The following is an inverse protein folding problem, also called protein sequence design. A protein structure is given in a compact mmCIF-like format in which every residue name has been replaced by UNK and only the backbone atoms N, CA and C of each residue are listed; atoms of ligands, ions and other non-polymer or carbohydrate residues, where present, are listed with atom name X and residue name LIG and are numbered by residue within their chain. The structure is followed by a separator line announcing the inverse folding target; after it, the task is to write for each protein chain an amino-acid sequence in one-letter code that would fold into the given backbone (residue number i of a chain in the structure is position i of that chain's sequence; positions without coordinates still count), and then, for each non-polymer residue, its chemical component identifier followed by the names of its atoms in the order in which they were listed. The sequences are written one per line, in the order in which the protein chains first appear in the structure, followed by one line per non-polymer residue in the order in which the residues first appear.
data_IF_911783618183
#
_entry.id   IF_911783618183
#
_cell.length_a   1.000
_cell.length_b   1.000
_cell.length_c   1.000
_cell.angle_alpha   90.00
_cell.angle_beta   90.00
_cell.angle_gamma   90.00
#
_symmetry.space_group_name_H-M   'P 1'
#
loop_
_entity.id
_entity.type
_entity.pdbx_description
1 polymer ?
#
# COMPACT_ATOMS: atom_id res chain seq x y z
N UNK A 1 -6.31 13.32 -17.13
CA UNK A 1 -5.77 12.09 -18.18
C UNK A 1 -6.00 10.90 -17.24
N UNK A 2 -7.02 10.15 -17.01
CA UNK A 2 -7.23 9.01 -16.24
C UNK A 2 -6.50 7.94 -16.98
N UNK A 3 -5.20 7.48 -16.90
CA UNK A 3 -4.97 6.18 -17.19
C UNK A 3 -5.26 4.98 -15.30
N UNK A 4 -6.38 4.68 -15.57
CA UNK A 4 -6.85 3.32 -13.92
C UNK A 4 -6.59 1.95 -15.00
N UNK A 5 -6.29 0.69 -14.12
CA UNK A 5 -5.89 -0.41 -14.58
C UNK A 5 -7.01 -0.74 -15.14
N UNK A 6 -8.42 -0.36 -14.65
CA UNK A 6 -10.11 -1.09 -15.39
C UNK A 6 -10.17 -0.53 -17.11
N UNK A 7 -9.23 0.72 -17.28
CA UNK A 7 -10.05 1.64 -18.50
C UNK A 7 -9.49 0.98 -19.91
N UNK A 8 -10.25 0.57 -21.09
CA UNK A 8 -10.17 -0.32 -21.77
C UNK A 8 -8.99 0.41 -22.42
N UNK A 9 -8.66 1.20 -22.82
CA UNK A 9 -7.20 1.88 -23.35
C UNK A 9 -5.89 1.19 -22.78
N UNK A 10 -5.71 1.26 -21.15
CA UNK A 10 -4.76 0.89 -20.02
C UNK A 10 -4.55 -0.87 -20.89
N UNK A 11 -5.97 -1.50 -20.87
CA UNK A 11 -5.52 -2.87 -20.67
C UNK A 11 -5.84 -3.44 -22.85
N UNK A 12 -5.86 -2.49 -23.53
CA UNK A 12 -5.75 -3.05 -25.00
C UNK A 12 -3.99 -2.89 -25.56
N UNK A 13 -3.51 -1.86 -24.32
CA UNK A 13 -1.86 -1.62 -24.56
C UNK A 13 -1.91 -1.38 -26.29
N UNK A 14 -0.82 -1.62 -26.39
CA UNK A 14 -0.30 -1.14 -28.14
C UNK A 14 -0.92 -2.30 -28.72
N UNK A 15 -2.45 -1.59 -29.34
CA UNK A 15 -2.85 -2.19 -30.09
C UNK A 15 -3.50 -3.42 -29.95
N UNK A 16 -3.91 -4.29 -28.65
CA UNK A 16 -3.82 -5.42 -28.67
C UNK A 16 -2.75 -6.70 -28.49
N UNK A 17 -1.25 -5.60 -28.51
CA UNK A 17 -0.28 -7.39 -28.98
C UNK A 17 0.67 -7.12 -27.74
N UNK A 18 0.83 -5.54 -26.69
CA UNK A 18 1.27 -5.87 -25.70
C UNK A 18 0.52 -4.74 -24.78
N UNK A 19 0.08 -5.45 -23.66
CA UNK A 19 -0.54 -4.85 -22.62
C UNK A 19 0.21 -3.75 -21.86
N UNK A 20 -0.22 -1.86 -21.35
CA UNK A 20 0.64 -1.48 -20.64
C UNK A 20 1.12 -1.24 -19.35
N UNK A 21 0.87 -2.53 -18.78
CA UNK A 21 1.51 -2.71 -17.58
C UNK A 21 2.73 -3.62 -17.50
N UNK A 22 3.20 -4.25 -18.40
CA UNK A 22 4.62 -4.53 -18.63
C UNK A 22 5.40 -3.81 -19.24
N UNK A 23 4.78 -2.62 -19.75
CA UNK A 23 5.74 -1.94 -20.55
C UNK A 23 6.04 -0.37 -19.62
N UNK A 24 7.31 0.01 -20.10
CA UNK A 24 7.58 1.87 -19.36
C UNK A 24 6.74 2.76 -20.22
N UNK A 25 5.35 2.84 -20.35
CA UNK A 25 4.55 3.78 -20.63
C UNK A 25 3.54 3.52 -20.08
N UNK A 26 2.58 4.51 -19.83
CA UNK A 26 1.37 5.18 -19.21
C UNK A 26 0.95 4.08 -17.53
N UNK A 27 2.00 3.47 -17.09
CA UNK A 27 2.06 2.49 -16.23
C UNK A 27 2.24 3.46 -14.51
N UNK A 28 3.09 4.17 -14.61
CA UNK A 28 3.21 4.43 -13.46
C UNK A 28 1.74 5.50 -12.63
N UNK A 29 1.04 6.04 -13.02
CA UNK A 29 -0.44 6.37 -12.66
C UNK A 29 -1.18 4.89 -12.38
N UNK A 30 -1.12 3.98 -13.24
CA UNK A 30 -2.02 2.70 -12.65
C UNK A 30 -0.91 2.02 -10.90
N UNK A 31 0.15 1.55 -11.15
CA UNK A 31 0.89 1.55 -10.42
C UNK A 31 0.45 2.22 -9.14
N UNK A 32 0.73 3.20 -8.61
CA UNK A 32 0.32 4.20 -8.44
C UNK A 32 -1.09 3.85 -7.25
N UNK A 33 -1.99 3.94 -8.16
CA UNK A 33 -3.20 3.72 -7.47
C UNK A 33 -3.28 2.12 -6.82
N UNK A 34 -2.48 1.14 -7.34
CA UNK A 34 -2.95 -0.55 -7.12
C UNK A 34 -1.88 -0.39 -5.81
N UNK A 35 -1.02 0.60 -5.40
CA UNK A 35 -0.52 0.74 -4.25
C UNK A 35 -1.22 1.06 -3.21
N UNK A 36 -1.71 2.29 -3.33
CA UNK A 36 -2.89 3.62 -2.42
C UNK A 36 -3.83 2.10 -2.54
N UNK A 37 -4.45 1.53 -3.72
CA UNK A 37 -5.59 0.96 -3.15
C UNK A 37 -5.22 -0.37 -2.42
N UNK A 38 -3.86 -1.32 -2.02
CA UNK A 38 -3.39 -2.17 -1.61
C UNK A 38 -3.19 -1.73 0.01
N UNK A 39 -3.40 -0.47 0.38
CA UNK A 39 -3.07 0.05 1.90
C UNK A 39 -4.77 0.31 2.20
N UNK A 40 -5.16 0.61 1.25
CA UNK A 40 -7.01 0.99 1.58
C UNK A 40 -7.95 -0.33 1.96
N UNK A 41 -7.41 -1.31 1.27
CA UNK A 41 -8.09 -2.82 1.44
C UNK A 41 -7.33 -3.14 2.28
N UNK A 42 -5.76 -3.08 3.01
CA UNK A 42 -5.99 -3.64 3.97
C UNK A 42 -6.47 -3.28 5.47
N UNK A 43 -6.65 -1.59 5.35
CA UNK A 43 -7.08 -0.46 6.48
C UNK A 43 -8.90 -0.78 6.77
N UNK A 44 -9.30 -1.25 5.54
CA UNK A 44 -10.68 -1.27 5.70
C UNK A 44 -10.83 -2.51 6.08
N UNK A 45 -10.09 -3.79 5.99
CA UNK A 45 -10.14 -5.18 6.58
C UNK A 45 -9.98 -4.86 8.09
N UNK A 46 -9.09 -4.45 8.64
CA UNK A 46 -8.86 -4.31 10.22
C UNK A 46 -10.10 -3.31 10.50
N UNK A 47 -10.38 -2.36 9.78
CA UNK A 47 -12.03 -1.52 9.84
C UNK A 47 -13.15 -2.40 10.60
N UNK A 48 -13.13 -3.28 9.36
CA UNK A 48 -14.31 -4.43 9.56
C UNK A 48 -14.14 -5.50 10.77
N UNK A 49 -13.45 -6.22 10.55
CA UNK A 49 -13.00 -6.51 11.84
C UNK A 49 -12.63 -6.39 12.89
N UNK A 50 -12.47 -5.78 13.58
CA UNK A 50 -11.37 -5.15 14.64
C UNK A 50 -12.14 -4.04 15.24
N UNK A 51 -11.84 -2.82 14.46
CA UNK A 51 -12.20 -1.87 14.65
C UNK A 51 -13.61 -1.04 14.95
N UNK A 52 -14.50 -1.52 13.91
CA UNK A 52 -15.94 -0.96 14.04
C UNK A 52 -16.81 -1.94 14.57
N UNK A 53 -16.55 -2.60 15.82
CA UNK A 53 -16.79 -3.69 16.15
C UNK A 53 -16.82 -3.36 17.79
N UNK A 54 -18.15 -3.50 18.62
CA UNK A 54 -18.10 -3.09 20.13
C UNK A 54 -17.45 -4.30 21.09
N UNK A 55 -17.45 -5.65 20.74
CA UNK A 55 -16.70 -6.55 20.47
C UNK A 55 -16.36 -7.68 19.91
N UNK A 56 -15.35 -8.31 19.92
CA UNK A 56 -14.67 -9.52 18.68
C UNK A 56 -15.50 -9.96 17.98
N UNK A 57 -16.72 -10.45 19.19
CA UNK A 57 -17.68 -11.75 18.87
C UNK A 57 -18.69 -10.72 18.16
N UNK A 58 -19.04 -9.71 18.39
CA UNK A 58 -20.26 -8.60 18.25
C UNK A 58 -20.25 -8.81 16.62
N UNK A 59 -21.36 -8.66 16.04
CA UNK A 59 -21.66 -8.11 14.13
C UNK A 59 -20.59 -7.18 14.18
N UNK A 60 -20.05 -7.02 12.69
CA UNK A 60 -19.68 -5.88 12.29
C UNK A 60 -20.27 -5.16 11.76
N UNK A 61 -20.13 -3.75 11.51
CA UNK A 61 -21.02 -2.73 10.81
C UNK A 61 -21.33 -3.37 9.41
N UNK A 62 -22.43 -2.97 9.04
CA UNK A 62 -23.01 -3.39 7.93
C UNK A 62 -22.31 -2.54 6.77
N UNK A 63 -21.74 -1.60 7.27
CA UNK A 63 -21.94 -0.44 5.58
C UNK A 63 -19.92 -1.18 5.71
N UNK A 64 -19.07 -1.06 6.94
CA UNK A 64 -17.49 -1.59 7.08
C UNK A 64 -17.76 -3.02 6.31
N UNK A 65 -18.60 -4.22 6.29
CA UNK A 65 -18.63 -5.10 5.75
C UNK A 65 -18.48 -5.09 4.24
N UNK A 66 -19.77 -4.27 3.72
CA UNK A 66 -20.31 -3.75 2.46
C UNK A 66 -18.68 -3.09 1.50
N UNK A 67 -18.25 -2.36 2.39
CA UNK A 67 -16.98 -1.38 1.89
C UNK A 67 -15.75 -2.67 1.63
N UNK A 68 -15.62 -3.44 2.84
CA UNK A 68 -14.47 -4.38 2.47
C UNK A 68 -14.98 -5.09 1.47
N UNK A 69 -16.42 -5.72 1.08
CA UNK A 69 -16.41 -6.54 -0.09
C UNK A 69 -15.97 -5.91 -1.28
N UNK A 70 -16.48 -4.60 -1.23
CA UNK A 70 -16.56 -3.54 -2.87
C UNK A 70 -14.55 -3.61 -2.94
N UNK A 71 -14.09 -3.26 -1.98
CA UNK A 71 -12.69 -3.09 -2.10
C UNK A 71 -11.79 -3.84 -2.38
N UNK A 72 -12.60 -5.33 -2.31
CA UNK A 72 -11.52 -6.64 -2.51
C UNK A 72 -11.59 -6.98 -4.04
N UNK A 73 -12.69 -6.17 -4.72
CA UNK A 73 -12.53 -6.33 -6.36
C UNK A 73 -11.41 -6.16 -7.16
N UNK A 74 -10.88 -6.62 -7.56
CA UNK A 74 -9.91 -6.23 -8.61
C UNK A 74 -10.35 -5.58 -9.61
N UNK A 75 -8.96 -4.56 -9.25
CA UNK A 75 -9.45 -3.35 -10.07
C UNK A 75 -8.59 -3.54 -11.57
N UNK A 76 -8.65 -4.08 -12.44
CA UNK A 76 -8.78 -4.82 -13.59
C UNK A 76 -10.58 -5.10 -13.77
N UNK A 77 -11.32 -4.90 -13.09
CA UNK A 77 -12.74 -5.35 -13.75
C UNK A 77 -13.35 -4.33 -14.64
N UNK A 78 -13.91 -4.69 -15.58
CA UNK A 78 -14.14 -3.67 -16.56
C UNK A 78 -16.05 -4.80 -16.72
N UNK A 79 -17.20 -3.81 -17.64
CA UNK A 79 -18.31 -4.53 -17.90
C UNK A 79 -18.00 -5.79 -18.40
N UNK A 80 -17.33 -5.85 -19.56
CA UNK A 80 -16.71 -6.87 -20.66
C UNK A 80 -15.24 -6.88 -20.31
N UNK A 81 -14.43 -8.14 -19.72
CA UNK A 81 -13.25 -8.63 -20.28
C UNK A 81 -13.19 -9.55 -21.21
N UNK A 82 -13.07 -9.20 -22.24
CA UNK A 82 -12.89 -10.33 -23.38
C UNK A 82 -11.20 -11.26 -23.44
N UNK A 83 -10.52 -10.24 -22.97
CA UNK A 83 -8.72 -10.37 -22.82
C UNK A 83 -8.38 -10.68 -21.91
N UNK A 84 -8.92 -11.35 -20.47
CA UNK A 84 -8.65 -11.60 -19.86
C UNK A 84 -8.89 -12.58 -18.72
N UNK A 85 -8.39 -13.95 -19.53
CA UNK A 85 -9.31 -15.47 -18.93
C UNK A 85 -8.89 -15.44 -17.77
N UNK A 86 -8.35 -15.49 -16.30
CA UNK A 86 -8.48 -14.81 -15.13
C UNK A 86 -9.89 -14.16 -14.70
N UNK A 87 -10.70 -13.08 -15.34
CA UNK A 87 -11.37 -12.42 -14.55
C UNK A 87 -13.11 -12.58 -15.86
N UNK A 88 -14.52 -12.45 -15.10
CA UNK A 88 -15.39 -12.58 -15.64
C UNK A 88 -15.77 -11.99 -16.97
N UNK A 89 -16.34 -12.69 -17.68
CA UNK A 89 -16.49 -11.71 -19.25
C UNK A 89 -17.67 -10.79 -19.08
N UNK A 90 -18.59 -10.74 -18.04
CA UNK A 90 -19.73 -9.77 -17.61
C UNK A 90 -19.08 -9.39 -16.10
N UNK A 91 -19.01 -8.29 -15.80
CA UNK A 91 -18.67 -8.45 -14.06
C UNK A 91 -19.04 -6.38 -13.74
N UNK A 92 -19.49 -6.63 -12.64
CA UNK A 92 -19.20 -5.53 -12.48
C UNK A 92 -18.23 -4.59 -12.29
N UNK A 93 -17.77 -2.91 -12.49
CA UNK A 93 -16.79 -2.32 -12.81
C UNK A 93 -16.30 -2.03 -11.76
N UNK A 94 -14.83 -2.37 -11.71
CA UNK A 94 -14.12 -1.81 -10.51
C UNK A 94 -14.25 0.12 -9.92
N UNK A 95 -14.54 0.73 -10.78
CA UNK A 95 -14.60 2.29 -10.35
C UNK A 95 -16.05 2.08 -9.35
N UNK A 96 -17.10 1.33 -10.31
CA UNK A 96 -18.61 1.31 -9.57
C UNK A 96 -18.50 1.09 -8.09
N UNK A 97 -17.75 -0.24 -7.85
CA UNK A 97 -17.19 -0.80 -6.66
C UNK A 97 -16.70 0.10 -5.27
N UNK A 98 -15.78 0.42 -5.96
CA UNK A 98 -14.64 1.68 -5.49
C UNK A 98 -15.12 2.91 -5.21
N UNK A 99 -16.30 3.52 -5.91
CA UNK A 99 -17.69 4.58 -5.12
C UNK A 99 -18.33 3.99 -4.33
N UNK A 100 -18.81 2.79 -4.34
CA UNK A 100 -19.76 2.13 -3.33
C UNK A 100 -18.85 1.73 -2.36
N UNK A 101 -17.57 1.55 -2.16
CA UNK A 101 -17.18 1.40 -0.58
C UNK A 101 -16.34 3.02 -0.65
N UNK A 102 -16.37 4.22 -0.84
CA UNK A 102 -16.54 5.38 -0.65
C UNK A 102 -18.09 5.91 -0.07
N UNK A 103 -19.50 5.50 -0.42
CA UNK A 103 -20.15 5.52 -0.01
C UNK A 103 -20.53 4.90 1.10
N UNK A 104 -20.05 3.60 1.57
CA UNK A 104 -20.18 2.87 2.88
C UNK A 104 -19.57 3.54 3.69
N UNK A 105 -17.78 3.81 3.44
CA UNK A 105 -17.07 4.30 4.34
C UNK A 105 -17.72 5.28 4.88
N UNK A 106 -18.26 6.48 4.12
CA UNK A 106 -18.56 7.41 4.93
C UNK A 106 -20.15 7.20 5.57
N UNK A 107 -20.89 6.09 5.27
CA UNK A 107 -21.89 6.02 5.79
C UNK A 107 -21.69 5.74 6.91
N UNK A 108 -20.23 4.90 7.38
CA UNK A 108 -19.91 4.20 8.59
C UNK A 108 -19.44 6.08 9.54
N UNK A 109 -18.96 6.65 9.07
CA UNK A 109 -18.90 7.65 9.73
C UNK A 109 -20.00 9.01 10.18
N UNK A 110 -20.88 8.93 9.47
CA UNK A 110 -22.25 9.22 9.85
C UNK A 110 -23.20 8.42 10.95
N UNK A 111 -22.95 7.58 10.90
CA UNK A 111 -23.65 6.42 11.66
C UNK A 111 -22.60 6.81 13.07
N UNK A 112 -20.93 6.76 13.17
CA UNK A 112 -20.21 7.13 14.40
C UNK A 112 -20.88 8.58 15.10
N UNK A 113 -20.83 9.54 14.20
CA UNK A 113 -21.32 10.39 14.38
C UNK A 113 -23.11 10.99 15.41
N UNK A 114 -23.86 10.13 14.79
CA UNK A 114 -24.78 9.56 15.54
C UNK A 114 -25.21 8.57 16.58
N UNK A 115 -24.05 7.91 16.89
CA UNK A 115 -23.50 7.20 18.37
C UNK A 115 -24.38 6.07 17.81
N UNK A 116 -24.93 5.35 16.46
CA UNK A 116 -25.81 4.03 16.02
C UNK A 116 -24.01 3.25 14.91
N UNK A 117 -22.94 3.59 15.64
CA UNK A 117 -21.77 2.31 14.89
C UNK A 117 -20.71 2.95 16.73
N UNK A 118 -19.58 1.80 16.66
CA UNK A 118 -18.51 2.32 17.41
C UNK A 118 -17.34 1.72 16.88
N UNK A 119 -16.70 2.78 17.33
CA UNK A 119 -14.86 3.00 17.01
C UNK A 119 -14.24 2.51 18.37
N UNK A 120 -13.62 1.31 18.12
CA UNK A 120 -12.51 0.03 19.41
C UNK A 120 -11.33 0.89 18.94
N UNK A 121 -11.47 2.31 19.43
CA UNK A 121 -9.91 2.77 19.88
C UNK A 121 -8.88 2.28 21.11
N UNK A 122 -8.65 0.94 21.29
CA UNK A 122 -7.85 0.49 22.31
C UNK A 122 -6.34 -0.13 22.19
N UNK A 123 -5.83 -0.03 22.68
CA UNK A 123 -3.77 -0.31 22.72
C UNK A 123 -4.00 -1.29 21.77
N UNK A 124 -5.05 -2.26 22.50
CA UNK A 124 -4.61 -3.75 21.76
C UNK A 124 -4.55 -3.78 20.15
N UNK A 125 -5.68 -3.06 19.89
CA UNK A 125 -6.51 -3.06 18.49
C UNK A 125 -5.14 -2.21 17.71
N UNK A 126 -5.16 -0.84 18.38
CA UNK A 126 -3.81 -0.26 17.53
C UNK A 126 -2.50 -1.12 17.38
N UNK A 127 -2.19 -2.20 18.67
CA UNK A 127 -1.56 -2.85 18.06
C UNK A 127 -1.05 -3.95 16.92
N UNK A 128 -2.43 -4.60 16.58
CA UNK A 128 -2.79 -4.83 15.58
C UNK A 128 -3.20 -4.14 14.25
N UNK A 129 -3.64 -3.32 14.34
CA UNK A 129 -3.80 -1.82 13.05
C UNK A 129 -2.10 -2.21 12.41
N UNK A 130 -1.22 -1.31 13.54
CA UNK A 130 0.34 -1.45 13.47
C UNK A 130 0.98 -2.44 13.07
N UNK A 131 0.70 -3.72 13.52
CA UNK A 131 1.35 -4.69 12.74
C UNK A 131 1.00 -5.16 11.92
N UNK A 132 -0.18 -5.26 10.96
CA UNK A 132 -0.63 -5.19 9.61
C UNK A 132 0.31 -4.40 8.65
N UNK A 133 0.03 -3.47 9.27
CA UNK A 133 0.49 -2.30 8.17
C UNK A 133 1.98 -2.61 7.95
N UNK A 134 3.21 -2.38 9.05
CA UNK A 134 4.22 -2.63 9.34
C UNK A 134 4.84 -3.86 8.59
N UNK A 135 3.78 -5.09 9.15
CA UNK A 135 4.20 -6.34 7.82
C UNK A 135 3.68 -5.78 6.43
N UNK A 136 3.14 -5.31 6.08
CA UNK A 136 2.60 -5.00 4.47
C UNK A 136 3.86 -3.89 4.20
N UNK A 137 4.49 -2.82 4.95
CA UNK A 137 5.22 -1.93 4.29
C UNK A 137 6.45 -2.96 4.13
N UNK A 138 6.54 -3.45 4.96
CA UNK A 138 7.88 -5.29 5.28
C UNK A 138 8.19 -5.54 3.94
N UNK A 139 6.77 -6.34 3.48
CA UNK A 139 6.73 -6.91 2.09
C UNK A 139 6.89 -6.35 1.09
N UNK A 140 6.38 -4.87 0.94
CA UNK A 140 6.83 -4.43 -0.05
C UNK A 140 8.23 -3.69 -0.39
N UNK A 141 8.66 -3.08 1.35
CA UNK A 141 10.43 -3.06 1.18
C UNK A 141 10.97 -4.28 0.32
N UNK A 142 10.87 -5.10 0.96
CA UNK A 142 12.00 -6.32 0.28
C UNK A 142 11.57 -6.77 -1.18
N UNK A 143 10.10 -6.30 -1.70
CA UNK A 143 9.66 -6.59 -3.09
C UNK A 143 10.69 -5.45 -3.88
N UNK A 144 11.40 -4.32 -2.94
CA UNK A 144 12.27 -3.20 -4.36
C UNK A 144 13.58 -3.36 -3.72
N UNK A 145 14.06 -4.03 -2.56
CA UNK A 145 15.51 -4.57 -2.18
C UNK A 145 15.73 -5.86 -3.44
N UNK A 146 14.81 -6.72 -3.39
CA UNK A 146 14.99 -7.71 -4.09
C UNK A 146 15.22 -7.35 -5.35
N UNK A 147 14.36 -6.49 -5.57
CA UNK A 147 14.35 -5.94 -7.56
C UNK A 147 16.02 -5.23 -7.61
N UNK A 148 15.84 -4.69 -7.07
CA UNK A 148 17.52 -3.95 -6.48
C UNK A 148 18.65 -4.51 -6.20
N UNK A 149 18.42 -5.95 -5.94
CA UNK A 149 19.66 -6.48 -5.84
C UNK A 149 19.83 -7.62 -7.47
N UNK A 150 20.81 -6.78 -8.07
CA UNK A 150 21.39 -7.92 -8.93
C UNK A 150 22.85 -8.74 -8.46
N UNK A 151 23.10 -8.58 -7.44
CA UNK A 151 23.78 -10.02 -7.08
C UNK A 151 23.55 -10.07 -5.34
N UNK A 152 23.70 -10.93 -5.53
CA UNK A 152 23.64 -11.41 -3.56
C UNK A 152 24.80 -11.93 -3.12
N UNK A 153 24.98 -12.04 -1.70
CA UNK A 153 26.41 -12.74 -1.11
C UNK A 153 24.81 -14.00 -1.21
N UNK A 154 25.89 -15.11 -1.34
CA UNK A 154 24.95 -16.47 -1.05
C UNK A 154 26.62 -17.42 0.08
N UNK A 155 25.85 -17.63 1.28
CA UNK A 155 26.76 -18.43 2.38
C UNK A 155 26.98 -19.44 2.28
N UNK A 156 26.21 -20.19 1.63
CA UNK A 156 26.68 -22.02 1.12
C UNK A 156 28.53 -21.95 0.26
N UNK A 157 28.15 -20.66 -1.10
CA UNK A 157 29.40 -20.87 -1.93
C UNK A 157 30.47 -20.08 -1.33
N UNK A 158 29.72 -19.24 -0.38
CA UNK A 158 30.92 -18.10 0.16
C UNK A 158 31.44 -17.34 -0.63
N UNK A 159 30.33 -16.81 -1.81
CA UNK A 159 30.60 -15.95 -3.24
C UNK A 159 29.57 -14.92 -3.58
N UNK A 160 30.05 -14.18 -4.00
CA UNK A 160 28.96 -13.27 -5.51
C UNK A 160 28.15 -13.99 -5.72
N UNK A 161 26.65 -14.26 -5.94
CA UNK A 161 26.08 -14.77 -7.01
C UNK A 161 24.72 -14.26 -7.27
N UNK A 162 24.56 -14.14 -8.81
CA UNK A 162 23.78 -13.31 -9.21
C UNK A 162 21.95 -13.73 -8.30
N UNK A 163 21.62 -12.04 -8.41
CA UNK A 163 20.24 -12.20 -7.50
C UNK A 163 19.00 -11.88 -8.29
N UNK A 164 18.24 -12.39 -7.58
CA UNK A 164 16.50 -12.44 -8.38
C UNK A 164 16.44 -10.83 -9.34
N UNK A 165 16.74 -9.76 -8.65
CA UNK A 165 16.88 -8.53 -9.54
C UNK A 165 17.72 -8.10 -10.45
N UNK A 166 17.92 -6.79 -10.74
CA UNK A 166 18.91 -6.38 -11.40
C UNK A 166 19.49 -5.14 -11.43
N UNK A 167 20.19 -4.60 -11.53
CA UNK A 167 20.85 -3.04 -11.54
C UNK A 167 21.25 -2.39 -12.35
N UNK A 168 20.06 -2.58 -13.66
CA UNK A 168 20.28 -2.05 -14.85
C UNK A 168 20.14 -0.32 -15.45
N UNK A 169 19.86 0.10 -13.85
CA UNK A 169 20.11 1.87 -13.79
C UNK A 169 18.47 2.02 -14.39
N UNK A 170 18.30 3.58 -15.19
CA UNK A 170 17.19 4.04 -15.73
C UNK A 170 16.88 2.73 -17.06
N UNK A 171 17.66 1.37 -17.36
CA UNK A 171 16.98 0.45 -18.50
C UNK A 171 16.27 -0.76 -17.84
N UNK A 172 15.62 -0.48 -16.29
CA UNK A 172 14.74 -1.12 -15.91
C UNK A 172 13.35 -0.70 -15.78
N UNK A 173 12.91 -1.03 -17.05
CA UNK A 173 11.70 -0.64 -16.95
C UNK A 173 10.35 -1.23 -16.31
N UNK A 174 10.60 -2.06 -15.05
CA UNK A 174 9.94 -2.82 -13.88
C UNK A 174 9.99 -1.62 -12.61
N UNK A 175 11.24 -1.39 -12.69
CA UNK A 175 11.39 -0.54 -11.46
C UNK A 175 10.67 0.88 -11.10
N UNK A 176 10.42 1.30 -12.31
CA UNK A 176 9.32 2.18 -12.09
C UNK A 176 8.07 2.01 -11.58
N UNK A 177 7.63 0.90 -11.95
CA UNK A 177 6.37 0.18 -11.20
C UNK A 177 6.24 0.07 -9.75
N UNK A 178 7.44 -1.11 -9.32
CA UNK A 178 7.82 -1.09 -8.34
C UNK A 178 7.50 0.15 -7.45
N UNK A 179 8.62 1.03 -7.63
CA UNK A 179 8.61 2.56 -6.97
C UNK A 179 7.34 3.15 -7.00
N UNK A 180 6.50 3.05 -8.09
CA UNK A 180 5.06 4.21 -7.72
C UNK A 180 4.31 3.16 -7.12
N UNK A 181 4.55 1.78 -7.37
CA UNK A 181 3.51 1.20 -6.42
C UNK A 181 3.67 1.31 -5.01
N UNK A 182 5.10 1.27 -4.46
CA UNK A 182 5.57 1.55 -3.74
C UNK A 182 5.10 3.49 -2.84
N UNK A 183 5.19 3.93 -3.64
CA UNK A 183 4.85 5.72 -3.54
C UNK A 183 3.45 5.74 -3.51
N UNK A 184 2.52 4.88 -3.88
CA UNK A 184 1.21 5.20 -3.74
C UNK A 184 0.52 4.31 -2.43
N UNK A 185 1.19 3.55 -1.99
CA UNK A 185 1.26 2.74 -0.68
C UNK A 185 1.28 3.75 0.27
N UNK A 186 2.88 4.23 0.16
CA UNK A 186 3.48 4.85 1.64
C UNK A 186 2.04 6.66 1.39
N UNK A 187 2.22 7.01 0.84
CA UNK A 187 0.70 8.03 -0.02
C UNK A 187 -0.29 7.69 0.98
N UNK A 188 -0.62 6.49 0.75
CA UNK A 188 -2.23 6.20 1.55
C UNK A 188 -1.66 6.16 3.16
N UNK A 189 -0.83 5.63 3.25
CA UNK A 189 -0.77 5.22 4.75
C UNK A 189 -0.60 6.51 6.11
N UNK A 190 0.31 7.60 4.89
CA UNK A 190 0.34 8.76 5.43
C UNK A 190 -0.80 9.38 5.84
N UNK A 191 -1.73 9.54 4.98
CA UNK A 191 -3.14 10.29 5.01
C UNK A 191 -3.83 9.68 6.25
N UNK A 192 -3.17 7.73 6.45
CA UNK A 192 -4.11 7.32 7.37
C UNK A 192 -3.65 6.86 8.83
N UNK A 193 -2.05 6.77 8.74
CA UNK A 193 -1.86 7.44 9.94
C UNK A 193 -2.01 8.83 10.59
N UNK A 194 -2.58 9.50 9.95
CA UNK A 194 -3.03 11.00 10.54
C UNK A 194 -4.19 10.69 10.97
N UNK A 195 -4.76 9.95 10.14
CA UNK A 195 -6.14 9.79 11.05
C UNK A 195 -6.16 8.95 12.09
N UNK A 196 -5.55 7.82 11.98
CA UNK A 196 -5.29 6.45 13.21
C UNK A 196 -4.66 7.66 14.61
N UNK A 197 -3.91 8.24 14.03
CA UNK A 197 -3.48 9.69 15.20
C UNK A 197 -4.47 10.46 16.25
N UNK A 198 -5.53 10.71 15.35
CA UNK A 198 -6.46 11.40 15.82
C UNK A 198 -7.31 10.27 16.56
N UNK A 199 -7.67 9.10 15.96
CA UNK A 199 -8.41 8.28 16.44
C UNK A 199 -8.39 7.44 17.90
N UNK A 200 -6.73 7.04 17.85
CA UNK A 200 -6.33 6.28 18.84
C UNK A 200 -5.46 7.57 20.03
N UNK A 201 -5.74 8.86 19.84
CA UNK A 201 -4.91 9.84 20.67
C UNK A 201 -4.96 9.82 21.90
N UNK A 202 -5.92 9.42 23.02
CA UNK A 202 -5.76 9.21 23.98
C UNK A 202 -4.80 7.82 24.34
N UNK A 203 -4.89 6.52 23.69
CA UNK A 203 -3.68 5.61 24.07
C UNK A 203 -2.17 6.38 23.28
N UNK A 204 -1.88 7.70 22.95
CA UNK A 204 -0.66 7.87 22.27
C UNK A 204 -0.19 8.49 23.42
N UNK A 205 -1.46 9.22 23.95
CA UNK A 205 -1.04 10.19 25.57
C UNK A 205 -0.45 9.05 26.38
N UNK A 206 -1.59 8.45 26.60
CA UNK A 206 -1.69 7.28 27.74
C UNK A 206 0.04 6.83 28.00
N UNK A 207 0.78 6.69 26.95
CA UNK A 207 1.72 5.75 26.62
C UNK A 207 2.70 6.41 26.41
N UNK A 208 3.12 7.36 26.25
CA UNK A 208 3.91 8.43 25.88
C UNK A 208 4.71 8.55 24.23
N UNK A 209 3.81 7.82 23.42
CA UNK A 209 4.04 7.10 22.34
C UNK A 209 3.97 8.63 20.70
N UNK A 210 3.94 9.95 21.52
CA UNK A 210 3.86 11.23 20.46
C UNK A 210 5.23 11.20 19.74
N UNK A 211 6.13 11.09 19.93
CA UNK A 211 7.42 11.27 19.70
C UNK A 211 7.62 10.32 18.76
N UNK A 212 7.61 8.66 19.15
CA UNK A 212 8.00 8.37 18.08
C UNK A 212 6.80 7.99 16.75
N UNK A 213 5.70 8.24 16.94
CA UNK A 213 4.52 8.62 16.24
C UNK A 213 5.16 9.96 15.03
N UNK A 214 5.39 11.01 15.20
CA UNK A 214 6.30 11.80 14.69
C UNK A 214 7.46 11.26 14.21
N UNK A 215 8.10 10.63 14.38
CA UNK A 215 9.11 10.35 13.63
C UNK A 215 8.91 9.06 12.45
N UNK A 216 7.67 8.81 12.87
CA UNK A 216 7.08 7.33 11.90
C UNK A 216 6.17 8.62 10.87
N UNK A 217 5.60 9.46 10.80
CA UNK A 217 4.69 10.38 10.15
C UNK A 217 6.01 10.60 9.16
N UNK A 218 6.86 11.51 9.78
CA UNK A 218 7.87 12.16 8.93
C UNK A 218 8.68 11.00 8.18
N UNK A 219 8.84 9.84 8.16
CA UNK A 219 9.18 8.82 6.89
C UNK A 219 8.49 8.45 6.00
N UNK A 220 7.10 7.99 6.45
CA UNK A 220 6.14 8.08 5.50
C UNK A 220 5.99 9.18 4.44
N UNK A 221 6.22 10.29 5.33
CA UNK A 221 5.96 11.84 4.13
C UNK A 221 7.05 11.91 3.34
N UNK A 222 8.12 11.40 4.43
CA UNK A 222 9.15 11.54 3.09
C UNK A 222 9.39 10.41 2.17
N UNK A 223 8.64 9.04 2.35
CA UNK A 223 8.45 8.04 1.47
C UNK A 223 7.68 8.89 0.00
N UNK A 224 6.66 9.43 0.76
CA UNK A 224 5.48 10.00 -0.33
C UNK A 224 5.82 11.26 -0.65
N UNK A 225 6.69 11.61 -0.40
CA UNK A 225 7.77 12.77 -1.16
C UNK A 225 8.39 12.95 -2.41
N UNK A 226 9.14 11.01 -2.61
CA UNK A 226 9.91 11.02 -3.60
C UNK A 226 9.58 11.05 -4.57
N UNK A 227 9.75 12.48 -5.79
CA UNK A 227 9.47 12.60 -7.15
C UNK A 227 9.87 12.18 -8.25
N UNK A 228 11.14 11.17 -8.56
CA UNK A 228 12.21 11.28 -9.68
C UNK A 228 11.87 11.47 -10.31
N UNK A 229 11.98 12.90 -11.66
CA UNK A 229 11.38 12.46 -12.97
C UNK A 229 11.59 11.42 -14.10
N UNK A 230 12.34 10.28 -13.63
CA UNK A 230 12.85 9.27 -13.92
C UNK A 230 13.69 8.11 -13.07
N UNK A 231 12.70 7.09 -12.51
CA UNK A 231 13.05 5.91 -11.92
C UNK A 231 14.34 5.38 -12.44
N UNK A 232 15.25 5.11 -11.65
CA UNK A 232 16.45 4.47 -11.72
C UNK A 232 16.72 3.46 -11.15
N UNK A 233 16.97 2.28 -10.99
CA UNK A 233 17.59 1.27 -10.44
C UNK A 233 19.08 0.87 -10.37
N UNK A 234 19.97 1.76 -9.96
CA UNK A 234 21.13 2.11 -10.11
C UNK A 234 21.79 0.83 -9.30
N UNK A 235 23.04 0.92 -9.16
CA UNK A 235 23.50 -0.09 -7.82
C UNK A 235 23.81 0.87 -6.84
N UNK A 236 24.19 0.45 -5.55
CA UNK A 236 24.03 1.25 -4.22
C UNK A 236 25.57 2.29 -4.38
N UNK A 237 26.25 1.88 -4.84
CA UNK A 237 27.98 2.78 -5.26
C UNK A 237 27.98 3.12 -6.64
N UNK A 238 27.33 3.01 -7.60
CA UNK A 238 27.13 3.85 -8.53
C UNK A 238 27.46 5.26 -8.97
N UNK A 239 28.11 5.61 -9.88
CA UNK A 239 28.70 6.85 -9.35
C UNK A 239 27.81 7.99 -10.15
N UNK A 240 26.80 7.16 -11.81
CA UNK A 240 26.21 7.72 -12.22
C UNK A 240 24.62 7.36 -12.56
N UNK A 241 24.22 6.62 -11.82
CA UNK A 241 23.05 5.71 -12.14
C UNK A 241 22.67 6.07 -10.23
N UNK A 242 21.39 6.70 -9.64
CA UNK A 242 20.68 6.72 -8.82
C UNK A 242 20.04 5.10 -8.38
N UNK A 243 19.87 5.33 -7.07
CA UNK A 243 19.39 3.81 -6.75
C UNK A 243 18.24 4.31 -6.15
N UNK A 244 17.13 4.72 -6.64
CA UNK A 244 15.29 5.03 -6.28
C UNK A 244 15.06 4.24 -5.57
N UNK A 245 15.04 2.79 -6.11
CA UNK A 245 14.41 1.48 -5.46
C UNK A 245 14.79 1.24 -3.88
N UNK A 246 16.10 1.67 -3.31
CA UNK A 246 16.85 1.44 -2.24
C UNK A 246 17.05 2.68 -1.58
N UNK A 247 16.57 3.98 -1.98
CA UNK A 247 16.31 5.27 -1.40
C UNK A 247 14.75 5.58 -0.85
N UNK A 248 13.91 4.81 -2.12
CA UNK A 248 12.49 4.58 -1.03
C UNK A 248 12.32 3.26 0.05
N UNK A 249 12.98 2.34 -0.58
CA UNK A 249 13.06 1.02 0.27
C UNK A 249 13.80 1.39 2.00
N UNK A 250 14.77 2.45 2.26
CA UNK A 250 15.27 2.84 3.18
C UNK A 250 13.93 3.78 4.09
N UNK A 251 13.14 4.72 3.63
CA UNK A 251 12.26 5.43 4.12
C UNK A 251 11.22 4.86 4.65
N UNK A 252 11.11 3.66 3.81
CA UNK A 252 9.88 2.73 4.43
C UNK A 252 10.60 2.13 5.21
N UNK A 253 11.62 1.06 5.02
CA UNK A 253 12.13 0.47 6.49
C UNK A 253 12.19 1.64 7.82
N UNK A 254 12.51 2.67 8.02
CA UNK A 254 12.03 3.32 9.05
C UNK A 254 11.12 3.77 9.54
N UNK A 255 10.10 4.08 8.25
CA UNK A 255 8.92 4.01 8.96
C UNK A 255 8.18 2.66 9.57
N UNK A 256 8.63 1.45 9.20
CA UNK A 256 8.06 0.18 9.45
C UNK A 256 8.68 0.07 10.97
N UNK A 257 10.04 -0.05 10.76
CA UNK A 257 10.88 0.11 12.26
C UNK A 257 10.19 1.20 13.56
N UNK A 258 9.75 2.36 13.10
CA UNK A 258 8.96 3.51 14.25
C UNK A 258 7.67 2.51 14.75
N UNK A 259 7.31 1.94 13.66
CA UNK A 259 5.37 1.33 13.80
C UNK A 259 5.81 0.05 14.80
N UNK A 260 6.86 -0.46 14.78
CA UNK A 260 7.29 -2.27 15.32
C UNK A 260 7.84 -1.25 16.92
N UNK A 261 8.62 -0.30 16.89
CA UNK A 261 8.77 0.44 18.26
C UNK A 261 7.64 0.97 19.59
N UNK A 262 6.73 1.27 18.31
CA UNK A 262 5.26 1.59 19.00
C UNK A 262 4.84 0.74 19.29
N UNK A 263 4.63 -0.71 18.67
CA UNK A 263 3.79 -1.89 19.05
C UNK A 263 4.59 -2.69 20.52
N UNK A 264 6.06 -2.65 20.33
CA UNK A 264 6.74 -3.06 21.25
C UNK A 264 6.66 -2.24 22.81
N UNK A 265 6.53 -0.93 22.52
CA UNK A 265 5.38 -0.03 23.97
C UNK A 265 3.67 -0.64 24.26
N UNK A 266 3.43 -0.61 23.27
CA UNK A 266 1.79 -1.37 23.63
C UNK A 266 1.96 -2.26 24.35
N UNK A 267 2.91 -3.79 23.99
CA UNK A 267 2.91 -4.50 24.22
C UNK A 267 3.44 -5.18 26.24
N UNK A 268 3.82 -3.98 26.29
CA UNK A 268 4.74 -3.94 27.57
C UNK A 268 3.67 -3.85 28.72
#
# INVERSE_FOLDING_TARGET
NTWVPMDPQFKIGWFGLIGFAPTPFFDNKASFQTGALRAVRRVTIELADLLGRARRTSAADPALEAARGALQLNERMWLVNPFESDLPLVAATAASNYRKAIRDLNAFNDRLRACEAVFDGRADNLFVLLDRIANDVGGVTDELATRSRGTRWDVASKSFVPGEGNNRGVFDFRADNAFFRAHGMMWAYHGIMQAARADFGAVLVQSNLNPIWDRMEIHLAEAAALEPLIVSNGREDSLFTPDHLSAMSVNMLRAQQNMVEIREVLNR
#
